data_IF_977446761961
#
_entry.id   IF_977446761961
#
_cell.length_a   1.000
_cell.length_b   1.000
_cell.length_c   1.000
_cell.angle_alpha   90.00
_cell.angle_beta   90.00
_cell.angle_gamma   90.00
#
_symmetry.space_group_name_H-M   'P 1'
#
loop_
_entity.id
_entity.type
_entity.pdbx_description
1 polymer ?
#
# COMPACT_ATOMS: atom_id res chain seq x y z
N UNK A 1 15.39 -28.85 -56.62
CA UNK A 1 15.00 -29.78 -55.40
C UNK A 1 15.99 -29.51 -54.18
N UNK A 2 16.09 -28.89 -54.01
CA UNK A 2 16.87 -28.13 -52.51
C UNK A 2 15.69 -28.12 -50.93
N UNK A 3 15.32 -28.88 -50.41
CA UNK A 3 15.12 -28.74 -49.05
C UNK A 3 15.62 -27.86 -47.94
N UNK A 4 15.77 -27.34 -47.84
CA UNK A 4 16.27 -26.41 -46.62
C UNK A 4 15.23 -26.59 -45.30
N UNK A 5 15.92 -27.55 -44.74
CA UNK A 5 15.31 -27.65 -43.08
C UNK A 5 14.97 -26.47 -42.04
N UNK A 6 14.89 -25.86 -41.81
CA UNK A 6 15.19 -24.87 -41.02
C UNK A 6 14.55 -25.24 -39.54
N UNK A 7 15.77 -26.23 -38.72
CA UNK A 7 14.78 -26.69 -37.14
C UNK A 7 15.24 -25.13 -36.85
N UNK A 8 13.87 -24.85 -35.89
CA UNK A 8 14.13 -23.44 -35.13
C UNK A 8 13.96 -24.10 -33.59
N UNK A 9 14.86 -23.79 -33.06
CA UNK A 9 15.25 -24.27 -31.87
C UNK A 9 14.30 -23.11 -30.93
N UNK A 10 13.12 -23.40 -30.69
CA UNK A 10 12.38 -22.53 -29.37
C UNK A 10 13.19 -22.84 -28.34
N UNK A 11 14.67 -21.64 -27.60
CA UNK A 11 14.68 -21.97 -26.63
C UNK A 11 13.23 -21.54 -25.52
N UNK A 12 12.45 -21.86 -25.43
CA UNK A 12 11.82 -21.66 -24.17
C UNK A 12 12.97 -21.66 -23.05
N UNK A 13 12.89 -20.52 -22.98
CA UNK A 13 13.12 -19.45 -21.26
C UNK A 13 11.83 -19.78 -20.09
N UNK A 14 12.08 -20.98 -20.08
CA UNK A 14 10.68 -20.88 -18.68
C UNK A 14 11.48 -20.53 -18.04
N UNK A 15 11.09 -19.35 -17.51
CA UNK A 15 11.12 -18.43 -16.12
C UNK A 15 10.68 -19.75 -15.36
N UNK A 16 10.87 -20.54 -14.08
CA UNK A 16 10.53 -20.95 -13.44
C UNK A 16 10.38 -20.33 -12.73
N UNK A 17 9.13 -20.12 -12.20
CA UNK A 17 8.05 -19.82 -11.20
C UNK A 17 8.85 -21.00 -9.88
N UNK A 18 10.10 -21.02 -9.23
CA UNK A 18 10.52 -21.43 -8.29
C UNK A 18 9.25 -22.11 -7.54
N UNK A 19 8.36 -23.00 -7.56
CA UNK A 19 7.63 -23.57 -6.86
C UNK A 19 8.14 -24.14 -5.62
N UNK A 20 7.99 -24.07 -4.35
CA UNK A 20 8.87 -24.68 -3.22
C UNK A 20 7.94 -25.83 -3.12
N UNK A 21 9.22 -26.59 -2.63
CA UNK A 21 9.18 -28.15 -1.99
C UNK A 21 9.20 -28.83 -0.37
N UNK A 22 8.66 -29.75 -0.23
CA UNK A 22 8.76 -30.49 0.86
C UNK A 22 10.24 -31.08 0.53
N UNK A 23 10.92 -31.20 1.57
CA UNK A 23 11.90 -31.67 1.78
C UNK A 23 11.87 -32.78 2.62
N UNK A 24 12.09 -34.16 2.75
CA UNK A 24 11.99 -35.00 3.18
C UNK A 24 13.05 -35.51 3.93
N UNK A 25 13.86 -35.08 5.35
CA UNK A 25 15.03 -35.59 5.65
C UNK A 25 15.11 -37.16 6.09
N UNK A 26 16.34 -37.98 5.91
CA UNK A 26 16.28 -39.21 6.63
C UNK A 26 15.83 -39.40 8.50
N UNK A 27 16.31 -38.37 8.98
CA UNK A 27 15.76 -37.96 10.33
C UNK A 27 14.00 -38.43 10.42
N UNK A 28 12.98 -38.49 9.35
CA UNK A 28 11.63 -38.33 9.01
C UNK A 28 11.62 -37.18 8.93
N UNK A 29 12.33 -35.82 9.08
CA UNK A 29 11.24 -34.54 9.28
C UNK A 29 11.05 -33.74 8.01
N UNK A 30 10.14 -33.25 8.20
CA UNK A 30 10.03 -32.46 6.93
C UNK A 30 10.16 -31.44 6.87
N UNK A 31 10.19 -30.62 5.97
CA UNK A 31 10.47 -28.73 5.92
C UNK A 31 9.84 -28.81 4.34
N UNK A 32 8.42 -27.32 4.50
CA UNK A 32 8.38 -27.28 3.69
C UNK A 32 9.07 -25.94 3.59
N UNK A 33 9.48 -25.30 2.28
CA UNK A 33 9.77 -24.30 1.79
C UNK A 33 10.12 -24.21 0.49
N UNK A 34 11.08 -22.53 -0.11
CA UNK A 34 11.30 -22.71 -1.07
C UNK A 34 13.27 -22.56 -0.97
N UNK A 35 13.93 -22.63 -2.07
CA UNK A 35 14.89 -22.91 -2.07
C UNK A 35 15.87 -21.86 -2.18
N UNK A 36 16.59 -21.12 -1.10
CA UNK A 36 16.96 -19.66 -1.17
C UNK A 36 18.87 -19.84 -2.42
N UNK A 37 19.55 -21.23 -1.32
CA UNK A 37 20.87 -21.28 -2.32
C UNK A 37 20.35 -22.65 -2.29
N UNK A 38 21.29 -23.59 -3.14
CA UNK A 38 21.87 -24.82 -3.55
C UNK A 38 23.39 -24.86 -4.03
N UNK A 39 23.65 -26.27 -3.44
CA UNK A 39 25.34 -26.12 -4.10
C UNK A 39 25.38 -27.79 -3.76
N UNK A 40 26.48 -27.99 -3.78
CA UNK A 40 26.69 -29.27 -4.22
C UNK A 40 26.93 -30.44 -2.33
N UNK A 41 26.92 -29.38 -1.50
CA UNK A 41 26.43 -30.10 -0.22
C UNK A 41 25.73 -29.65 0.71
N UNK A 42 25.19 -28.63 0.06
CA UNK A 42 23.80 -28.24 1.55
C UNK A 42 22.89 -27.68 0.59
N UNK A 43 21.85 -27.42 0.99
CA UNK A 43 20.75 -26.88 0.30
C UNK A 43 20.12 -25.74 1.50
N UNK A 44 19.92 -24.29 0.95
CA UNK A 44 19.47 -23.95 2.16
C UNK A 44 18.07 -23.69 1.61
N UNK A 45 17.40 -23.84 2.99
CA UNK A 45 15.61 -23.69 2.89
C UNK A 45 15.20 -22.27 3.43
N UNK A 46 14.17 -21.92 2.99
CA UNK A 46 13.45 -20.73 4.10
C UNK A 46 12.20 -21.77 4.10
N UNK A 47 11.55 -21.97 4.96
CA UNK A 47 10.66 -22.56 5.66
C UNK A 47 9.05 -21.64 5.62
N UNK A 48 8.21 -22.36 5.38
CA UNK A 48 6.99 -21.36 4.88
C UNK A 48 6.72 -20.67 6.15
N UNK A 49 6.49 -21.50 7.62
CA UNK A 49 5.85 -21.14 8.40
C UNK A 49 6.90 -20.68 9.65
N UNK A 50 7.72 -20.42 9.10
CA UNK A 50 9.08 -20.16 10.15
C UNK A 50 9.30 -18.78 10.17
N UNK A 51 9.18 -17.68 10.99
CA UNK A 51 10.24 -16.36 11.03
C UNK A 51 11.34 -15.90 10.76
N UNK A 52 11.64 -17.11 11.66
CA UNK A 52 13.23 -17.05 11.54
C UNK A 52 14.04 -17.63 10.83
N UNK A 53 15.01 -17.48 10.43
CA UNK A 53 16.54 -17.31 9.55
C UNK A 53 15.78 -18.91 8.54
N UNK A 54 16.46 -19.18 7.56
CA UNK A 54 16.91 -20.01 6.76
C UNK A 54 17.49 -21.45 7.45
N UNK A 55 17.24 -22.24 7.16
CA UNK A 55 17.61 -23.13 7.58
C UNK A 55 18.44 -24.64 6.32
N UNK A 56 19.54 -24.30 6.87
CA UNK A 56 20.88 -25.32 5.95
C UNK A 56 20.30 -26.43 6.27
N UNK A 57 20.40 -27.45 4.75
CA UNK A 57 20.14 -29.02 5.23
C UNK A 57 21.64 -29.86 4.36
N UNK A 58 22.47 -30.44 5.04
CA UNK A 58 23.31 -31.27 4.25
C UNK A 58 22.81 -31.99 3.41
N UNK A 59 23.16 -31.87 1.59
CA UNK A 59 22.17 -32.85 0.75
C UNK A 59 22.25 -34.33 0.95
N UNK A 60 23.11 -34.74 1.72
CA UNK A 60 23.65 -36.57 2.68
C UNK A 60 22.32 -36.49 3.21
N UNK A 61 22.00 -35.75 4.01
CA UNK A 61 20.90 -35.95 4.99
C UNK A 61 19.21 -35.87 4.37
N UNK A 62 19.34 -35.32 3.18
CA UNK A 62 17.77 -35.41 2.06
C UNK A 62 18.02 -36.70 1.74
N UNK A 63 16.65 -37.37 2.50
CA UNK A 63 15.74 -38.26 1.90
C UNK A 63 15.29 -38.32 0.34
N UNK A 64 14.04 -37.34 0.19
CA UNK A 64 13.11 -37.07 -0.55
C UNK A 64 13.33 -35.23 -0.88
N UNK A 65 12.99 -35.13 -1.94
CA UNK A 65 12.28 -33.54 -2.73
C UNK A 65 10.89 -33.84 -3.28
N UNK A 66 9.75 -33.51 -2.64
CA UNK A 66 8.41 -33.74 -3.25
C UNK A 66 8.15 -32.47 -3.45
N UNK A 67 7.10 -32.05 -4.90
CA UNK A 67 6.60 -30.71 -5.10
C UNK A 67 5.69 -30.48 -4.05
N UNK A 68 5.25 -29.05 -3.88
CA UNK A 68 4.58 -29.00 -3.15
C UNK A 68 3.37 -29.36 -3.11
N UNK A 69 2.30 -29.87 -2.15
CA UNK A 69 0.92 -30.34 -2.28
C UNK A 69 -0.06 -29.09 -2.86
N UNK A 70 -1.13 -29.31 -3.04
CA UNK A 70 -2.01 -28.14 -3.81
C UNK A 70 -2.83 -27.17 -2.21
N UNK A 71 -2.34 -28.10 -1.03
CA UNK A 71 -2.87 -27.54 -0.06
C UNK A 71 -1.94 -26.60 0.12
N UNK A 72 -0.59 -26.50 0.21
CA UNK A 72 0.54 -25.82 0.55
C UNK A 72 0.32 -24.23 -0.58
N UNK A 73 0.42 -25.02 -1.66
CA UNK A 73 0.18 -23.88 -2.46
C UNK A 73 -0.97 -22.73 -2.46
N UNK A 74 -2.60 -23.21 -2.22
CA UNK A 74 -3.32 -22.54 -1.73
C UNK A 74 -3.50 -21.90 -0.55
N UNK A 75 -2.72 -22.81 0.62
CA UNK A 75 -2.77 -21.96 2.15
C UNK A 75 -1.66 -20.45 1.76
N UNK A 76 -0.32 -20.70 0.66
CA UNK A 76 0.63 -19.57 1.05
C UNK A 76 0.16 -18.71 -0.36
N UNK A 77 -0.73 -18.56 -1.62
CA UNK A 77 -1.55 -17.90 -1.94
C UNK A 77 -3.11 -16.85 -1.13
N UNK A 78 -3.77 -17.91 -0.34
CA UNK A 78 -4.38 -17.26 0.57
C UNK A 78 -3.54 -15.96 1.64
N UNK A 79 -2.71 -16.70 1.95
CA UNK A 79 -1.17 -16.02 2.98
C UNK A 79 -1.25 -14.91 2.68
N UNK A 80 -0.76 -14.72 1.54
CA UNK A 80 -0.53 -13.35 0.40
C UNK A 80 -1.10 -12.97 0.21
N UNK A 81 -2.54 -13.13 0.06
CA UNK A 81 -3.77 -12.04 -0.01
C UNK A 81 -4.40 -11.38 1.22
N UNK A 82 -3.81 -12.49 2.65
CA UNK A 82 -4.30 -11.74 3.80
C UNK A 82 -3.45 -10.69 4.12
N UNK A 83 -2.45 -10.66 3.67
CA UNK A 83 -1.05 -9.18 4.09
C UNK A 83 -1.96 -8.09 3.26
N UNK A 84 -3.10 -8.09 3.72
CA UNK A 84 -3.93 -6.67 3.39
C UNK A 84 -2.95 -5.10 4.02
N UNK A 85 -2.53 -4.74 3.13
CA UNK A 85 -1.54 -3.26 3.22
C UNK A 85 -2.68 -2.05 3.20
N UNK A 86 -3.46 -1.87 2.33
CA UNK A 86 -4.69 -0.94 2.28
C UNK A 86 -6.24 -1.50 2.45
N UNK A 87 -6.52 -0.88 3.30
CA UNK A 87 -8.57 -1.06 2.98
C UNK A 87 -9.31 0.44 3.56
N UNK A 88 -9.55 0.50 2.58
CA UNK A 88 -10.66 1.59 2.73
C UNK A 88 -12.27 1.46 3.47
N UNK A 89 -12.24 0.27 2.95
CA UNK A 89 -13.74 -0.08 4.02
C UNK A 89 -13.83 -1.53 4.37
N UNK A 90 -14.78 -2.15 5.02
CA UNK A 90 -14.78 -3.69 5.33
C UNK A 90 -15.27 -4.66 4.66
N UNK A 91 -15.48 -3.83 2.84
CA UNK A 91 -15.59 -4.78 2.13
C UNK A 91 -14.27 -5.82 1.69
N UNK A 92 -13.39 -4.99 1.63
CA UNK A 92 -11.92 -5.66 0.93
C UNK A 92 -11.97 -7.06 2.11
N UNK A 93 -12.19 -6.97 3.25
CA UNK A 93 -11.89 -8.00 4.18
C UNK A 93 -12.88 -9.65 3.73
N UNK A 94 -14.24 -9.27 3.09
CA UNK A 94 -15.42 -9.78 3.28
C UNK A 94 -15.07 -11.28 2.26
N UNK A 95 -14.31 -10.83 1.07
CA UNK A 95 -14.04 -12.03 0.41
C UNK A 95 -12.80 -13.16 0.81
N UNK A 96 -12.16 -12.63 1.57
CA UNK A 96 -11.15 -13.43 2.40
C UNK A 96 -12.20 -14.30 3.35
N UNK A 97 -12.66 -13.52 4.45
CA UNK A 97 -13.04 -14.03 5.62
C UNK A 97 -14.61 -14.71 5.19
N UNK A 98 -15.36 -14.29 4.05
CA UNK A 98 -16.81 -14.89 4.15
C UNK A 98 -16.81 -16.07 2.82
N UNK A 99 -15.53 -16.13 2.29
CA UNK A 99 -15.35 -17.17 1.16
C UNK A 99 -14.57 -17.82 1.04
N UNK A 100 -13.22 -17.80 0.84
CA UNK A 100 -11.76 -18.06 0.40
C UNK A 100 -11.52 -19.10 2.11
N UNK A 101 -11.11 -18.62 3.11
CA UNK A 101 -11.05 -19.17 4.39
C UNK A 101 -11.76 -20.26 4.82
N UNK A 102 -13.07 -20.15 4.38
CA UNK A 102 -13.88 -20.81 4.98
C UNK A 102 -14.02 -22.41 3.21
N UNK A 103 -13.84 -21.52 2.65
CA UNK A 103 -13.39 -22.67 1.13
C UNK A 103 -12.26 -23.35 1.31
N UNK A 104 -11.62 -23.17 1.83
CA UNK A 104 -10.02 -23.50 2.56
C UNK A 104 -10.31 -24.80 3.13
N UNK A 105 -10.81 -24.33 4.31
CA UNK A 105 -11.32 -25.40 5.29
C UNK A 105 -12.10 -25.93 4.49
N UNK A 106 -13.26 -26.26 3.84
CA UNK A 106 -14.04 -27.48 3.75
C UNK A 106 -12.86 -28.25 2.51
N UNK A 107 -11.97 -27.67 1.85
CA UNK A 107 -11.36 -28.57 0.89
C UNK A 107 -10.40 -29.44 1.95
N UNK A 108 -9.84 -28.70 2.54
CA UNK A 108 -8.69 -29.43 3.68
C UNK A 108 -9.30 -29.24 4.92
N UNK A 109 -9.80 -30.05 5.09
CA UNK A 109 -10.39 -30.46 6.95
C UNK A 109 -8.94 -30.42 7.58
N UNK A 110 -8.45 -31.55 7.49
CA UNK A 110 -7.17 -32.17 8.41
C UNK A 110 -6.15 -31.13 8.15
N UNK A 111 -6.35 -29.84 7.63
CA UNK A 111 -4.94 -29.01 7.27
C UNK A 111 -4.03 -28.99 8.28
N UNK A 112 -2.87 -29.18 8.20
CA UNK A 112 -1.91 -28.83 9.18
C UNK A 112 -1.28 -27.11 9.66
N UNK A 113 -2.19 -26.15 8.11
CA UNK A 113 -2.18 -25.13 8.44
C UNK A 113 -3.26 -24.15 9.58
N UNK A 114 -4.46 -25.40 10.09
CA UNK A 114 -5.59 -24.69 10.72
C UNK A 114 -5.21 -23.82 11.90
N UNK A 115 -3.32 -23.84 12.32
CA UNK A 115 -3.98 -23.16 13.83
C UNK A 115 -3.05 -21.66 12.87
N UNK A 116 -2.52 -21.47 12.09
CA UNK A 116 -1.82 -20.58 11.35
C UNK A 116 -3.03 -19.68 10.17
N UNK A 117 -4.23 -20.70 10.16
CA UNK A 117 -5.72 -20.00 9.43
C UNK A 117 -6.02 -19.56 10.29
N UNK A 118 -6.24 -20.07 11.46
CA UNK A 118 -6.72 -19.51 12.84
C UNK A 118 -6.63 -17.98 13.44
N UNK A 119 -5.23 -17.92 13.11
CA UNK A 119 -4.22 -16.86 13.71
C UNK A 119 -4.76 -15.46 11.71
N UNK A 120 -4.42 -16.08 11.13
CA UNK A 120 -4.91 -14.98 10.23
C UNK A 120 -6.55 -14.54 9.94
N UNK A 121 -7.53 -15.53 10.03
CA UNK A 121 -8.91 -15.36 9.94
C UNK A 121 -8.92 -14.00 11.60
N UNK A 122 -8.51 -14.57 12.61
CA UNK A 122 -8.43 -13.72 14.25
C UNK A 122 -8.19 -12.26 13.67
N UNK A 123 -6.90 -12.11 13.05
CA UNK A 123 -6.19 -10.47 12.75
C UNK A 123 -7.58 -10.27 11.45
N UNK A 124 -7.44 -10.64 10.63
CA UNK A 124 -8.52 -9.98 9.34
C UNK A 124 -10.05 -9.72 10.07
N UNK A 125 -10.04 -10.34 10.71
CA UNK A 125 -11.64 -10.19 11.59
C UNK A 125 -11.62 -8.52 12.62
N UNK A 126 -10.41 -8.84 13.12
CA UNK A 126 -10.09 -7.50 13.86
C UNK A 126 -9.72 -6.23 13.12
N UNK A 127 -9.61 -6.46 12.12
CA UNK A 127 -8.93 -5.34 10.53
C UNK A 127 -10.10 -5.32 10.23
N UNK A 128 -10.89 -5.83 9.83
CA UNK A 128 -12.67 -5.62 9.61
C UNK A 128 -13.34 -5.00 10.47
N UNK A 129 -13.43 -5.18 11.66
CA UNK A 129 -13.74 -4.55 13.18
C UNK A 129 -13.18 -3.23 12.92
N UNK A 130 -12.01 -3.03 12.97
CA UNK A 130 -11.41 -1.27 12.64
C UNK A 130 -12.35 -0.51 11.37
N UNK A 131 -12.40 -1.43 10.58
CA UNK A 131 -13.03 -0.82 9.60
C UNK A 131 -14.45 -0.40 9.28
N UNK A 132 -15.03 -1.09 9.69
CA UNK A 132 -16.46 -0.70 10.73
C UNK A 132 -16.45 0.28 11.57
N UNK A 133 -15.69 0.24 12.15
CA UNK A 133 -15.60 1.50 12.95
C UNK A 133 -15.12 2.95 12.68
N UNK A 134 -15.15 2.78 10.94
CA UNK A 134 -14.82 4.14 10.61
C UNK A 134 -13.20 4.64 10.22
N UNK A 135 -12.30 3.46 10.43
CA UNK A 135 -10.75 4.03 10.35
C UNK A 135 -10.22 3.43 9.04
N UNK A 136 -9.45 3.53 8.29
CA UNK A 136 -8.97 3.29 7.37
C UNK A 136 -7.32 2.95 7.54
N UNK A 137 -7.62 1.63 6.65
CA UNK A 137 -6.04 1.27 6.70
C UNK A 137 -5.05 1.74 5.51
N UNK A 138 -4.03 2.20 5.87
CA UNK A 138 -2.56 2.98 4.93
C UNK A 138 -1.64 2.34 4.66
N UNK A 139 -0.71 1.84 4.18
CA UNK A 139 0.32 0.65 4.13
C UNK A 139 0.84 -0.17 5.61
N UNK A 140 -0.43 -0.50 5.55
CA UNK A 140 -0.29 -1.33 7.17
C UNK A 140 -0.52 -0.80 8.69
N UNK A 141 -0.80 0.64 8.25
CA UNK A 141 -1.24 1.78 9.47
C UNK A 141 -3.28 2.09 9.57
N UNK A 142 -3.36 1.49 10.72
CA UNK A 142 -4.88 2.54 10.82
C UNK A 142 -4.66 3.58 11.54
N UNK A 143 -5.69 4.31 10.17
CA UNK A 143 -5.69 5.92 10.88
C UNK A 143 -7.05 6.13 10.88
N UNK A 144 -7.50 6.45 11.38
CA UNK A 144 -8.87 7.46 12.10
C UNK A 144 -9.51 8.69 11.04
N UNK A 145 -10.78 8.21 10.10
CA UNK A 145 -11.79 8.93 9.55
C UNK A 145 -11.79 10.34 9.73
N UNK A 146 -11.38 11.36 8.94
CA UNK A 146 -11.95 12.75 9.41
C UNK A 146 -11.37 12.94 10.66
N UNK A 147 -10.57 12.91 11.87
CA UNK A 147 -9.66 13.51 12.94
C UNK A 147 -9.15 14.29 12.53
N UNK A 148 -8.43 14.82 11.44
CA UNK A 148 -7.19 15.97 11.05
C UNK A 148 -7.13 15.58 9.37
N UNK A 149 -6.80 16.93 9.14
CA UNK A 149 -6.38 17.39 7.44
C UNK A 149 -5.07 15.87 6.86
N UNK A 150 -3.84 15.96 7.73
CA UNK A 150 -3.32 14.93 7.16
C UNK A 150 -3.54 14.03 7.24
N UNK A 151 -4.74 13.24 8.01
CA UNK A 151 -5.39 11.78 7.89
C UNK A 151 -5.60 11.78 6.36
N UNK A 152 -6.82 13.06 6.45
CA UNK A 152 -8.23 13.05 4.91
C UNK A 152 -6.88 13.10 3.94
N UNK A 153 -5.96 13.46 3.79
CA UNK A 153 -4.99 13.90 3.07
C UNK A 153 -4.18 12.56 2.26
N UNK A 154 -4.13 11.44 3.67
CA UNK A 154 -3.28 10.25 3.16
C UNK A 154 -4.87 9.41 2.32
N UNK A 155 -5.61 9.50 3.07
CA UNK A 155 -7.05 8.36 2.53
C UNK A 155 -7.68 8.85 1.32
N UNK A 156 -7.60 10.02 0.71
CA UNK A 156 -7.70 10.92 -0.81
C UNK A 156 -7.18 10.28 -1.61
N UNK A 157 -5.63 10.53 -0.74
CA UNK A 157 -4.36 9.71 -2.01
C UNK A 157 -4.65 8.29 -2.27
N UNK A 158 -4.90 7.53 -1.26
CA UNK A 158 -5.25 6.25 -1.21
C UNK A 158 -6.45 5.71 -2.11
N UNK A 159 -7.67 6.58 -2.25
CA UNK A 159 -8.58 6.50 -3.13
C UNK A 159 -8.15 6.65 -4.77
N UNK A 160 -7.11 7.93 -5.02
CA UNK A 160 -6.75 7.59 -6.48
C UNK A 160 -5.65 7.06 -6.71
N UNK A 161 -4.88 6.21 -5.85
CA UNK A 161 -4.24 4.77 -5.94
C UNK A 161 -5.14 3.56 -6.33
N UNK A 162 -6.03 3.92 -5.73
CA UNK A 162 -7.12 2.43 -6.12
C UNK A 162 -7.90 2.93 -7.42
N UNK A 163 -8.25 4.17 -7.82
CA UNK A 163 -8.30 4.37 -9.15
C UNK A 163 -7.83 4.24 -10.24
N UNK A 164 -5.86 4.35 -10.05
CA UNK A 164 -5.16 4.32 -11.16
C UNK A 164 -4.82 2.74 -11.06
N UNK A 165 -4.93 1.84 -9.78
CA UNK A 165 -4.80 0.47 -9.83
C UNK A 165 -6.04 -0.51 -10.87
N UNK A 166 -7.33 0.17 -10.60
CA UNK A 166 -8.30 -0.48 -11.67
C UNK A 166 -8.33 -0.18 -12.86
N UNK A 167 -7.98 1.19 -12.85
CA UNK A 167 -7.97 1.69 -14.50
C UNK A 167 -6.67 1.08 -14.78
N UNK A 168 -5.64 0.79 -14.21
CA UNK A 168 -4.49 -0.18 -15.27
C UNK A 168 -4.58 -1.66 -15.13
N UNK A 169 -5.98 -2.38 -14.19
CA UNK A 169 -6.34 -3.89 -14.21
C UNK A 169 -7.36 -4.17 -14.95
N UNK A 170 -8.00 -3.00 -16.07
CA UNK A 170 -8.82 -2.98 -16.90
C UNK A 170 -8.20 -2.55 -18.27
N UNK A 171 -6.87 -2.22 -18.27
CA UNK A 171 -6.15 -1.96 -19.18
C UNK A 171 -6.18 -0.66 -19.77
N UNK A 172 -6.86 0.36 -19.16
CA UNK A 172 -6.57 1.40 -19.48
C UNK A 172 -5.88 2.33 -18.64
N UNK A 173 -4.89 2.51 -19.37
CA UNK A 173 -3.44 2.90 -19.22
C UNK A 173 -3.43 4.53 -19.39
N UNK A 174 -4.05 5.00 -20.36
CA UNK A 174 -4.18 6.87 -20.11
C UNK A 174 -4.60 7.11 -19.00
N UNK A 175 -6.36 6.61 -18.67
CA UNK A 175 -6.90 6.55 -17.20
C UNK A 175 -6.08 6.28 -16.09
N UNK A 176 -5.10 4.94 -16.30
CA UNK A 176 -4.23 4.38 -14.67
C UNK A 176 -3.41 6.07 -15.07
N UNK A 177 -3.06 6.71 -15.95
CA UNK A 177 -1.96 7.29 -15.72
C UNK A 177 -2.30 9.18 -15.89
N UNK A 178 -3.53 8.94 -15.80
CA UNK A 178 -3.99 10.66 -15.18
C UNK A 178 -4.77 10.42 -13.72
N UNK A 179 -5.09 9.31 -13.11
CA UNK A 179 -5.07 9.25 -11.71
C UNK A 179 -3.34 9.34 -11.21
N UNK A 180 -2.46 8.56 -11.64
CA UNK A 180 -1.15 9.21 -11.13
C UNK A 180 -0.69 10.51 -10.99
N UNK A 181 -1.20 11.02 -12.43
CA UNK A 181 -0.77 12.91 -12.54
C UNK A 181 -1.95 13.04 -10.84
N UNK A 182 -3.03 13.08 -11.03
CA UNK A 182 -3.81 13.12 -9.77
C UNK A 182 -3.58 13.02 -8.40
N UNK A 183 -2.28 12.02 -8.48
CA UNK A 183 -1.79 11.94 -7.06
C UNK A 183 -0.46 12.93 -6.96
N UNK A 184 0.04 12.95 -7.73
CA UNK A 184 1.25 13.86 -8.26
C UNK A 184 0.80 15.23 -7.72
N UNK A 185 0.03 15.67 -8.42
CA UNK A 185 -0.52 17.20 -8.31
C UNK A 185 -0.76 17.27 -7.12
N UNK A 186 -1.85 16.43 -6.18
CA UNK A 186 -2.90 16.69 -4.91
C UNK A 186 -2.60 16.07 -3.61
N UNK A 187 -1.48 15.42 -4.11
CA UNK A 187 -1.15 14.56 -3.04
C UNK A 187 0.60 14.46 -3.44
N UNK A 188 1.40 15.24 -3.62
CA UNK A 188 2.73 14.64 -3.73
C UNK A 188 3.24 14.24 -2.81
N UNK A 189 2.85 14.54 -0.97
CA UNK A 189 3.44 14.08 0.40
C UNK A 189 2.69 12.73 0.53
N UNK A 190 2.23 12.28 -0.27
CA UNK A 190 1.46 10.84 0.41
C UNK A 190 1.97 9.89 0.00
N UNK A 191 1.63 8.41 1.16
CA UNK A 191 2.61 7.46 0.76
C UNK A 191 1.97 6.53 -0.57
N UNK A 192 1.05 7.20 -0.86
CA UNK A 192 0.01 6.57 -1.97
C UNK A 192 0.74 7.04 -3.47
N UNK A 193 0.97 8.20 -3.01
CA UNK A 193 2.14 9.06 -4.37
C UNK A 193 3.07 8.02 -4.78
N UNK A 194 4.28 7.67 -3.78
CA UNK A 194 5.54 7.06 -3.89
C UNK A 194 5.41 5.96 -3.99
N UNK A 195 4.42 5.53 -3.84
CA UNK A 195 4.22 3.74 -3.75
C UNK A 195 3.72 3.59 -5.31
N UNK A 196 3.26 4.41 -6.03
CA UNK A 196 2.49 4.69 -7.37
C UNK A 196 3.77 4.73 -8.25
N UNK A 197 4.70 5.43 -7.88
CA UNK A 197 6.04 5.77 -9.35
C UNK A 197 6.24 4.43 -10.08
N UNK A 198 6.95 3.19 -9.41
CA UNK A 198 7.09 2.46 -10.05
C UNK A 198 6.18 1.58 -11.08
N UNK A 199 4.88 1.73 -10.58
CA UNK A 199 3.62 0.96 -11.62
C UNK A 199 3.64 2.17 -12.21
N UNK A 200 3.91 3.57 -12.23
CA UNK A 200 3.57 4.64 -13.33
C UNK A 200 4.51 4.90 -14.29
N UNK A 201 6.03 4.41 -14.17
CA UNK A 201 6.79 4.01 -14.79
C UNK A 201 6.74 2.55 -15.40
N UNK A 202 6.14 1.88 -15.17
CA UNK A 202 5.91 0.14 -16.14
C UNK A 202 4.83 1.30 -17.00
N UNK A 203 3.60 1.37 -16.80
CA UNK A 203 2.52 2.02 -17.52
C UNK A 203 2.72 2.81 -18.64
N UNK A 204 4.01 3.76 -18.40
CA UNK A 204 4.66 4.62 -19.01
C UNK A 204 5.89 4.03 -20.16
N UNK A 205 6.25 2.99 -19.90
CA UNK A 205 6.79 2.28 -21.16
C UNK A 205 6.12 1.29 -21.65
N UNK A 206 5.20 0.83 -21.44
CA UNK A 206 3.74 0.02 -21.97
C UNK A 206 3.35 1.09 -23.03
N UNK A 207 2.75 1.70 -22.70
CA UNK A 207 2.01 2.99 -23.07
C UNK A 207 3.04 3.21 -24.25
N UNK A 208 4.31 3.85 -24.00
CA UNK A 208 5.32 3.69 -25.19
C UNK A 208 5.42 3.23 -26.46
N UNK A 209 5.50 1.70 -25.74
CA UNK A 209 5.84 0.17 -26.85
C UNK A 209 4.36 0.65 -27.91
N UNK A 210 2.97 0.84 -27.17
CA UNK A 210 1.74 1.20 -28.15
C UNK A 210 2.08 2.23 -29.04
N UNK A 211 2.64 3.34 -28.66
CA UNK A 211 2.64 4.44 -29.59
C UNK A 211 3.14 4.26 -30.46
N UNK A 212 4.76 4.01 -30.09
CA UNK A 212 5.82 3.59 -31.07
C UNK A 212 4.95 2.83 -32.46
N UNK A 213 4.59 1.37 -31.97
CA UNK A 213 3.84 0.65 -32.89
C UNK A 213 2.59 1.15 -33.24
N UNK A 214 1.85 2.09 -32.85
CA UNK A 214 0.16 2.70 -33.63
C UNK A 214 1.20 3.44 -34.16
N UNK A 215 2.42 4.02 -34.43
CA UNK A 215 2.83 5.10 -35.58
C UNK A 215 3.07 3.99 -36.87
N UNK A 216 3.78 3.06 -36.18
CA UNK A 216 3.82 2.16 -37.59
C UNK A 216 2.86 1.67 -38.31
N UNK A 217 2.02 0.88 -37.76
CA UNK A 217 0.36 0.83 -38.11
C UNK A 217 0.33 1.80 -38.88
N UNK A 218 0.18 3.39 -38.33
CA UNK A 218 -0.43 4.40 -39.25
C UNK A 218 0.28 4.49 -40.54
N UNK A 219 1.72 4.43 -40.50
CA UNK A 219 2.18 4.87 -41.79
C UNK A 219 2.18 3.87 -42.30
N UNK A 220 1.97 2.55 -42.24
CA UNK A 220 1.66 1.24 -43.21
C UNK A 220 -0.11 1.47 -43.97
N UNK A 221 -0.94 2.14 -42.81
CA UNK A 221 -2.63 2.39 -43.44
C UNK A 221 -2.38 3.48 -44.36
N UNK A 222 -1.40 4.70 -43.79
CA UNK A 222 -1.34 5.29 -45.46
C UNK A 222 -0.90 4.98 -46.77
N UNK A 223 0.20 4.08 -46.61
CA UNK A 223 0.67 3.70 -47.45
C UNK A 223 -0.34 2.89 -48.22
N UNK A 224 -1.07 1.94 -47.57
CA UNK A 224 -1.90 0.86 -48.40
C UNK A 224 -3.02 2.14 -48.69
N UNK A 225 -3.60 2.81 -48.10
CA UNK A 225 -4.58 3.55 -48.79
C UNK A 225 -4.23 4.77 -49.91
N UNK A 226 -2.57 5.29 -49.95
CA UNK A 226 -2.57 5.47 -51.15
C UNK A 226 -2.77 5.16 -52.29
N UNK A 227 -1.78 3.32 -52.22
CA UNK A 227 -2.05 2.61 -53.03
C UNK A 227 -4.05 2.10 -53.74
N UNK A 228 -4.71 1.84 -52.79
CA UNK A 228 -6.08 1.88 -53.08
C UNK A 228 -6.70 3.38 -53.77
N UNK A 229 -6.32 4.12 -53.47
CA UNK A 229 -6.64 5.56 -53.88
C UNK A 229 -6.48 5.85 -55.47
N UNK A 230 -5.40 5.40 -55.62
CA UNK A 230 -5.10 5.31 -57.41
C UNK A 230 -6.41 4.28 -58.21
N UNK A 231 -6.40 3.65 -57.68
CA UNK A 231 -7.66 2.46 -58.30
C UNK A 231 -8.73 2.93 -58.21
N UNK A 232 -9.25 4.23 -57.72
CA UNK A 232 -10.83 4.46 -57.60
C UNK A 232 -11.13 5.66 -58.45
N UNK A 233 -12.27 5.87 -58.86
CA UNK A 233 -13.16 6.67 -59.59
C UNK A 233 -12.74 8.14 -58.81
N UNK A 234 -12.51 9.24 -59.55
CA UNK A 234 -12.26 10.83 -58.79
C UNK A 234 -12.68 10.76 -57.90
N UNK A 235 -14.40 10.83 -57.91
CA UNK A 235 -15.04 11.07 -56.91
C UNK A 235 -15.50 10.41 -55.95
N UNK A 236 -15.34 9.12 -55.97
CA UNK A 236 -14.83 8.42 -54.55
C UNK A 236 -13.55 8.98 -53.58
N UNK A 237 -12.20 8.48 -54.53
CA UNK A 237 -11.10 9.61 -54.04
C UNK A 237 -11.67 10.56 -53.19
N UNK A 238 -12.40 11.67 -53.54
CA UNK A 238 -12.63 12.82 -53.11
C UNK A 238 -13.43 12.51 -51.52
N UNK A 239 -14.46 11.78 -52.22
CA UNK A 239 -15.27 11.41 -50.31
C UNK A 239 -14.19 11.18 -49.78
N UNK A 240 -13.39 10.06 -49.99
CA UNK A 240 -12.50 9.17 -48.83
C UNK A 240 -11.65 10.13 -48.67
N UNK A 241 -10.94 11.11 -49.19
CA UNK A 241 -10.35 11.84 -48.38
C UNK A 241 -10.48 12.75 -47.39
N UNK A 242 -12.19 13.53 -47.76
CA UNK A 242 -13.14 14.42 -47.20
C UNK A 242 -13.38 13.53 -45.47
N UNK A 243 -13.44 12.35 -46.04
CA UNK A 243 -14.02 11.25 -44.40
C UNK A 243 -12.63 11.40 -43.80
N UNK A 244 -11.58 10.80 -44.12
CA UNK A 244 -10.60 10.79 -43.26
C UNK A 244 -9.95 12.13 -43.18
N UNK A 245 -9.89 13.10 -43.57
CA UNK A 245 -9.57 14.54 -42.79
C UNK A 245 -10.76 14.66 -42.02
N UNK A 246 -11.86 15.03 -42.22
CA UNK A 246 -12.99 14.75 -41.07
C UNK A 246 -12.91 13.57 -39.66
N UNK A 247 -12.36 12.42 -39.62
CA UNK A 247 -11.71 11.92 -38.98
C UNK A 247 -10.48 12.67 -38.12
N UNK A 248 -9.73 13.20 -38.77
CA UNK A 248 -8.43 13.29 -38.26
C UNK A 248 -8.68 14.55 -37.46
N UNK A 249 -9.92 15.70 -37.72
CA UNK A 249 -10.40 16.92 -37.55
C UNK A 249 -10.26 16.49 -36.00
N UNK A 250 -11.65 15.71 -36.13
CA UNK A 250 -12.69 15.53 -35.08
C UNK A 250 -11.63 14.73 -33.81
N UNK A 251 -10.83 14.00 -34.06
CA UNK A 251 -9.69 13.08 -33.43
C UNK A 251 -8.78 14.10 -32.59
N UNK A 252 -7.99 15.25 -33.38
CA UNK A 252 -7.43 15.99 -32.83
C UNK A 252 -8.79 17.20 -31.97
N UNK A 253 -9.69 17.58 -32.15
CA UNK A 253 -10.72 18.26 -31.59
C UNK A 253 -10.51 17.49 -30.12
N UNK A 254 -11.14 16.20 -30.12
CA UNK A 254 -11.39 15.41 -29.22
C UNK A 254 -9.98 16.09 -28.01
N UNK A 255 -8.64 15.53 -28.93
CA UNK A 255 -7.33 15.39 -27.74
C UNK A 255 -7.28 16.88 -27.04
N UNK A 256 -7.52 18.12 -27.60
CA UNK A 256 -7.29 19.40 -27.47
C UNK A 256 -8.28 19.70 -25.97
N UNK A 257 -9.80 19.04 -26.63
CA UNK A 257 -10.58 19.24 -25.39
C UNK A 257 -9.90 18.42 -24.02
N UNK A 258 -9.31 17.17 -24.00
CA UNK A 258 -9.69 16.59 -23.32
C UNK A 258 -7.79 17.06 -22.56
N UNK A 259 -6.99 17.76 -23.16
CA UNK A 259 -6.10 18.52 -22.64
C UNK A 259 -6.17 19.78 -22.32
N UNK A 260 -7.46 21.02 -22.14
CA UNK A 260 -7.90 21.70 -21.87
C UNK A 260 -8.78 21.53 -20.90
N UNK A 261 -9.34 20.50 -20.36
CA UNK A 261 -9.79 19.54 -19.38
C UNK A 261 -9.12 19.03 -18.36
N UNK A 262 -7.06 19.31 -18.43
CA UNK A 262 -6.50 19.10 -17.62
C UNK A 262 -6.08 17.24 -17.91
N UNK A 263 -6.79 17.04 -19.10
CA UNK A 263 -6.25 15.41 -19.52
C UNK A 263 -4.82 15.55 -19.96
N UNK A 264 -3.55 15.15 -19.10
CA UNK A 264 -2.11 14.88 -19.61
C UNK A 264 -2.22 13.52 -20.75
N UNK A 265 -2.94 12.23 -20.44
CA UNK A 265 -2.38 11.33 -21.21
C UNK A 265 -4.31 10.91 -21.83
N UNK A 266 -4.32 11.68 -22.88
CA UNK A 266 -5.13 11.42 -24.35
C UNK A 266 -5.54 9.71 -24.59
N UNK A 267 -7.05 9.69 -24.43
CA UNK A 267 -7.35 8.32 -24.23
C UNK A 267 -7.74 8.08 -25.82
N UNK A 268 -7.21 8.85 -26.82
CA UNK A 268 -7.56 8.30 -28.17
C UNK A 268 -5.83 8.57 -28.82
N UNK A 269 -5.86 7.69 -29.93
CA UNK A 269 -4.78 7.66 -30.15
C UNK A 269 -4.49 9.39 -31.49
N UNK A 270 -3.43 9.15 -31.63
CA UNK A 270 -3.50 10.84 -32.43
C UNK A 270 -3.37 10.39 -34.21
N UNK A 271 -4.03 10.61 -34.71
CA UNK A 271 -4.41 10.32 -36.25
C UNK A 271 -3.34 11.29 -37.02
N UNK A 272 -1.92 11.64 -36.72
CA UNK A 272 -0.42 12.00 -37.29
C UNK A 272 0.48 11.20 -36.97
N UNK A 273 1.32 10.95 -37.45
CA UNK A 273 3.13 10.85 -37.41
C UNK A 273 3.35 11.60 -36.09
N UNK A 274 3.41 12.79 -36.41
CA UNK A 274 3.71 13.94 -35.50
C UNK A 274 2.99 13.78 -34.02
N UNK A 275 1.93 13.70 -33.99
CA UNK A 275 1.11 13.38 -32.66
C UNK A 275 1.37 12.01 -31.76
N UNK A 276 1.88 10.87 -32.72
CA UNK A 276 2.56 9.63 -31.97
C UNK A 276 3.97 10.33 -31.32
N UNK A 277 4.55 11.15 -32.01
CA UNK A 277 6.13 11.39 -31.80
C UNK A 277 6.03 12.62 -30.81
N UNK A 278 5.17 13.35 -30.20
CA UNK A 278 4.85 14.25 -29.33
C UNK A 278 4.45 13.28 -28.02
N UNK A 279 3.85 12.54 -27.91
CA UNK A 279 3.51 11.55 -27.17
C UNK A 279 4.03 10.68 -26.19
N UNK A 280 5.33 10.06 -27.69
CA UNK A 280 6.57 9.43 -26.91
C UNK A 280 7.35 10.07 -26.46
N UNK A 281 7.99 11.53 -26.92
CA UNK A 281 8.57 12.60 -26.09
C UNK A 281 8.29 13.17 -24.68
N UNK A 282 6.65 13.08 -24.75
CA UNK A 282 6.15 13.10 -23.81
C UNK A 282 6.41 12.44 -22.55
N UNK A 283 6.38 11.02 -22.62
CA UNK A 283 6.82 9.66 -22.16
C UNK A 283 8.06 10.27 -21.54
N UNK A 284 8.70 9.82 -22.52
CA UNK A 284 10.41 9.95 -22.64
C UNK A 284 10.70 11.14 -21.64
N UNK A 285 10.66 12.02 -21.35
CA UNK A 285 10.81 13.62 -20.85
C UNK A 285 10.48 12.79 -19.15
N UNK A 286 8.94 12.38 -19.05
CA UNK A 286 8.48 11.94 -17.72
C UNK A 286 9.12 11.00 -17.26
N UNK A 287 9.44 9.73 -18.21
CA UNK A 287 9.95 8.45 -17.30
C UNK A 287 11.83 9.25 -16.35
N UNK A 288 12.01 10.43 -17.44
CA UNK A 288 13.26 10.93 -16.98
C UNK A 288 13.05 11.89 -16.01
N UNK A 289 11.89 12.43 -15.72
CA UNK A 289 12.04 13.09 -14.80
C UNK A 289 11.21 12.42 -12.97
N UNK A 290 10.58 11.20 -13.13
CA UNK A 290 10.35 10.53 -12.47
C UNK A 290 11.61 9.68 -11.64
N UNK A 291 12.64 9.17 -12.99
CA UNK A 291 13.81 8.44 -12.30
C UNK A 291 14.65 9.43 -11.78
N UNK A 292 14.74 10.71 -11.78
CA UNK A 292 15.80 11.39 -10.93
C UNK A 292 15.11 11.52 -9.28
N UNK A 293 13.99 11.44 -9.15
CA UNK A 293 13.37 11.95 -8.02
C UNK A 293 13.73 10.94 -6.66
N UNK A 294 14.22 11.57 -5.53
CA UNK A 294 14.99 10.99 -4.62
C UNK A 294 13.84 10.19 -3.86
N UNK A 295 13.17 9.68 -4.28
CA UNK A 295 12.13 8.49 -4.04
C UNK A 295 12.47 7.58 -2.06
N UNK A 296 13.46 7.50 -2.10
CA UNK A 296 13.62 6.86 -0.75
C UNK A 296 13.85 8.27 0.57
N UNK A 297 14.49 9.22 0.08
CA UNK A 297 13.73 10.80 1.24
C UNK A 297 12.34 10.74 1.10
N UNK A 298 11.74 10.83 0.36
CA UNK A 298 10.16 10.94 0.49
C UNK A 298 9.76 9.91 1.14
N UNK A 299 10.00 8.95 0.62
CA UNK A 299 9.69 7.51 1.61
C UNK A 299 9.64 7.91 2.71
N UNK A 300 10.77 8.20 3.15
CA UNK A 300 11.04 8.15 4.57
C UNK A 300 10.64 9.33 5.62
N UNK A 301 10.58 11.04 4.83
CA UNK A 301 9.93 11.46 5.18
C UNK A 301 8.42 11.46 5.65
N UNK A 302 7.73 10.64 4.60
CA UNK A 302 6.38 10.10 4.94
C UNK A 302 6.14 9.49 5.79
N UNK A 303 7.12 8.60 5.59
CA UNK A 303 6.43 7.67 7.14
C UNK A 303 6.78 7.85 8.66
N UNK A 304 7.96 8.97 8.79
CA UNK A 304 8.40 9.46 9.96
C UNK A 304 7.19 10.97 10.46
N UNK A 305 6.60 10.83 9.41
CA UNK A 305 5.24 12.32 9.39
C UNK A 305 4.20 11.15 10.16
N UNK A 306 4.03 9.61 9.17
CA UNK A 306 2.89 9.39 9.69
C UNK A 306 3.41 8.67 11.27
N UNK A 307 4.02 8.31 11.23
CA UNK A 307 4.91 7.82 12.84
C UNK A 307 4.59 9.06 14.01
N UNK A 308 4.71 10.25 13.56
CA UNK A 308 4.46 11.44 14.56
C UNK A 308 2.58 11.71 14.65
N UNK A 309 2.21 11.74 13.95
CA UNK A 309 0.50 11.76 13.81
C UNK A 309 0.08 10.25 15.06
N UNK A 310 0.59 9.46 14.81
CA UNK A 310 0.36 8.06 15.37
C UNK A 310 0.60 8.67 17.13
N UNK A 311 2.56 9.09 17.33
CA UNK A 311 2.75 9.33 18.88
C UNK A 311 1.50 10.28 19.31
N UNK A 312 1.44 11.51 18.64
CA UNK A 312 -0.06 12.28 18.92
C UNK A 312 -1.02 11.51 19.14
N UNK A 313 -1.63 10.54 18.57
CA UNK A 313 -3.02 9.71 19.22
C UNK A 313 -2.40 9.15 20.25
N UNK A 314 -1.52 8.77 20.50
CA UNK A 314 -0.92 8.46 22.19
C UNK A 314 -0.20 8.98 23.12
N UNK A 315 -0.56 10.35 22.44
CA UNK A 315 -0.38 11.49 23.61
C UNK A 315 0.97 11.79 23.69
N UNK A 316 1.95 11.40 23.16
CA UNK A 316 3.23 11.55 22.75
C UNK A 316 4.23 12.43 22.36
N UNK A 317 3.42 13.78 23.20
CA UNK A 317 3.95 14.62 21.93
C UNK A 317 5.47 14.95 22.11
N UNK A 318 6.21 14.55 22.96
CA UNK A 318 8.01 14.73 22.82
C UNK A 318 8.27 13.90 21.35
N UNK A 319 7.53 12.73 21.45
CA UNK A 319 8.14 11.69 20.38
C UNK A 319 7.25 12.36 18.80
N UNK A 320 6.55 13.09 19.10
CA UNK A 320 5.71 12.93 17.82
C UNK A 320 6.77 14.79 17.42
N UNK A 321 7.10 15.19 17.82
CA UNK A 321 7.88 16.40 17.95
C UNK A 321 9.73 16.16 17.35
N UNK A 322 10.25 14.87 18.14
CA UNK A 322 11.40 14.25 17.73
C UNK A 322 10.86 14.19 16.11
N UNK A 323 10.08 13.03 15.98
CA UNK A 323 9.72 12.26 14.31
C UNK A 323 9.48 13.51 13.24
N UNK A 324 8.46 15.10 13.87
CA UNK A 324 8.72 15.82 12.93
C UNK A 324 9.72 16.21 12.36
N UNK A 325 10.40 16.45 13.40
CA UNK A 325 12.19 16.86 13.36
C UNK A 325 12.78 16.07 12.23
N UNK A 326 12.76 14.72 12.14
CA UNK A 326 13.62 13.86 11.41
C UNK A 326 12.98 13.65 9.78
N UNK A 327 11.45 13.80 9.96
CA UNK A 327 10.92 13.95 8.49
C UNK A 327 11.43 15.17 8.12
N UNK A 328 11.30 16.26 8.74
CA UNK A 328 11.82 17.51 7.98
C UNK A 328 13.48 17.47 7.34
N UNK A 329 14.04 16.57 8.53
CA UNK A 329 15.67 16.35 7.52
C UNK A 329 15.83 15.51 6.32
N UNK A 330 14.73 14.63 6.51
CA UNK A 330 14.92 13.81 5.09
C UNK A 330 13.97 14.45 3.92
N UNK A 331 13.15 15.25 4.26
CA UNK A 331 12.35 16.11 2.77
C UNK A 331 11.60 17.22 3.79
N UNK A 332 12.49 18.46 4.02
CA UNK A 332 11.59 19.90 4.29
C UNK A 332 10.42 20.42 3.52
N UNK A 333 10.52 20.26 2.10
CA UNK A 333 8.97 20.75 1.32
C UNK A 333 7.72 19.77 1.37
N UNK A 334 8.09 18.47 2.19
CA UNK A 334 6.42 18.03 2.34
C UNK A 334 5.60 19.01 3.33
N UNK A 335 5.11 18.64 2.56
CA UNK A 335 3.38 19.58 2.51
C UNK A 335 2.62 19.36 3.97
N UNK A 336 2.76 17.99 4.24
CA UNK A 336 2.07 17.73 5.54
C UNK A 336 2.63 17.93 6.43
N UNK A 337 4.01 18.13 6.73
CA UNK A 337 5.01 18.50 8.16
C UNK A 337 4.27 20.32 8.80
N UNK A 338 3.97 20.85 8.22
CA UNK A 338 2.98 22.17 8.58
C UNK A 338 1.94 21.87 9.51
N UNK A 339 0.88 21.21 8.91
CA UNK A 339 -0.34 20.92 9.27
C UNK A 339 -0.24 20.00 10.53
N UNK A 340 1.03 19.12 10.57
CA UNK A 340 1.52 18.27 11.68
C UNK A 340 2.10 18.81 12.61
N UNK A 341 2.93 20.18 12.40
CA UNK A 341 3.63 20.48 13.60
C UNK A 341 2.58 21.77 14.27
N UNK A 342 1.00 22.47 13.54
CA UNK A 342 0.09 22.96 14.08
C UNK A 342 -0.40 22.07 15.10
N UNK A 343 -0.64 20.69 14.91
CA UNK A 343 -1.30 19.63 15.64
C UNK A 343 -0.35 19.92 17.05
N UNK A 344 0.89 19.56 16.98
CA UNK A 344 2.02 19.23 17.88
C UNK A 344 1.87 20.27 18.86
N UNK A 345 1.55 21.77 18.39
CA UNK A 345 1.88 22.54 19.09
C UNK A 345 0.61 22.96 20.19
N UNK A 346 -0.65 22.82 19.52
CA UNK A 346 -2.08 22.54 19.89
C UNK A 346 -1.82 21.49 21.02
N UNK A 347 -1.46 20.48 21.02
CA UNK A 347 -1.28 19.04 21.71
C UNK A 347 -0.86 19.71 23.14
N UNK A 348 0.70 20.56 23.07
CA UNK A 348 1.66 20.70 24.00
C UNK A 348 0.67 22.06 24.69
N UNK A 349 -0.03 22.88 23.87
CA UNK A 349 -0.55 23.94 24.89
C UNK A 349 -1.63 23.51 25.21
N UNK A 350 -2.75 22.44 25.27
CA UNK A 350 -3.32 21.48 26.09
C UNK A 350 -2.64 20.44 27.10
N UNK A 351 -1.68 19.94 27.05
CA UNK A 351 -0.81 19.66 28.09
C UNK A 351 -0.53 20.52 29.30
N UNK A 352 0.05 21.99 28.80
CA UNK A 352 0.53 22.82 29.55
C UNK A 352 -0.70 23.61 30.56
N UNK A 353 -1.75 23.70 29.86
CA UNK A 353 -2.96 23.93 30.29
C UNK A 353 -3.76 22.95 31.53
N UNK A 354 -3.79 21.71 31.46
CA UNK A 354 -3.71 21.01 32.64
C UNK A 354 -3.19 20.78 34.05
N UNK A 355 -1.77 21.21 33.48
CA UNK A 355 -0.80 21.00 34.31
C UNK A 355 -0.61 22.45 34.84
N UNK A 356 -0.96 23.49 34.42
CA UNK A 356 -1.41 24.46 34.80
C UNK A 356 -2.89 25.06 35.72
N UNK A 357 -3.68 24.21 35.57
CA UNK A 357 -4.70 24.32 36.56
C UNK A 357 -4.35 23.61 37.73
N UNK A 358 -3.45 24.14 38.06
CA UNK A 358 -3.22 23.59 39.60
C UNK A 358 -4.34 23.08 40.28
N UNK A 359 -5.24 21.81 40.22
CA UNK A 359 -5.97 21.86 41.10
C UNK A 359 -5.07 21.28 42.89
N UNK A 360 -4.99 22.53 43.51
CA UNK A 360 -4.52 22.55 44.88
C UNK A 360 -5.62 21.91 45.64
N UNK A 361 -5.48 20.65 46.25
CA UNK A 361 -6.77 20.17 46.65
C UNK A 361 -6.87 20.56 48.15
N UNK A 362 -5.53 21.01 48.16
CA UNK A 362 -5.43 21.90 49.86
C UNK A 362 -6.48 23.39 50.00
N UNK A 363 -6.82 23.50 49.19
CA UNK A 363 -7.42 25.00 49.75
C UNK A 363 -8.88 24.58 49.28
N UNK A 364 -9.74 23.38 48.67
CA UNK A 364 -10.50 22.99 49.02
C UNK A 364 -11.05 22.90 50.03
N UNK A 365 -10.08 21.49 50.53
CA UNK A 365 -10.41 20.88 51.76
C UNK A 365 -10.28 21.93 53.39
N UNK A 366 -9.45 22.97 53.01
CA UNK A 366 -9.54 24.49 54.23
C UNK A 366 -10.01 25.10 53.86
N UNK A 367 -11.32 25.22 52.80
CA UNK A 367 -12.09 26.31 52.67
C UNK A 367 -13.91 25.07 53.31
N UNK A 368 -13.50 24.00 53.27
CA UNK A 368 -14.83 23.04 53.27
C UNK A 368 -14.64 22.65 55.22
N UNK A 369 -13.20 22.56 55.37
CA UNK A 369 -13.10 22.49 56.84
C UNK A 369 -13.17 23.98 57.68
N UNK A 370 -13.23 25.52 57.44
CA UNK A 370 -13.74 26.25 57.39
C UNK A 370 -15.25 26.91 57.50
N UNK A 371 -16.01 26.09 56.40
CA UNK A 371 -17.40 26.51 56.82
C UNK A 371 -18.46 25.14 57.44
N UNK A 372 -17.55 24.42 57.41
CA UNK A 372 -18.23 23.44 58.60
C UNK A 372 -17.76 23.51 60.26
N UNK A 373 -17.35 24.23 60.62
CA UNK A 373 -17.29 24.66 62.35
C UNK A 373 -18.57 24.15 62.81
N UNK A 374 -19.08 23.07 62.92
CA UNK A 374 -19.82 22.61 63.78
C UNK A 374 -19.50 21.57 64.46
N UNK A 375 -19.72 21.36 65.57
CA UNK A 375 -19.07 19.74 66.05
C UNK A 375 -20.46 18.98 66.01
N UNK A 376 -20.32 17.90 64.80
CA UNK A 376 -20.88 16.96 64.42
C UNK A 376 -20.50 16.48 63.43
N UNK A 377 -19.69 15.14 63.39
CA UNK A 377 -19.28 14.35 62.82
C UNK A 377 -17.62 14.03 62.52
N UNK A 378 -16.78 13.50 63.86
CA UNK A 378 -15.76 12.81 63.69
C UNK A 378 -16.14 11.46 63.47
N UNK A 379 -16.90 10.87 63.18
CA UNK A 379 -17.29 9.26 63.08
C UNK A 379 -16.89 9.09 61.19
N UNK A 380 -17.63 9.93 60.54
CA UNK A 380 -17.32 9.76 58.86
C UNK A 380 -16.12 9.83 58.48
N UNK A 381 -15.08 10.66 58.99
CA UNK A 381 -13.95 11.51 58.12
C UNK A 381 -12.57 10.39 58.03
N UNK A 382 -13.18 9.28 59.10
CA UNK A 382 -11.82 8.01 59.47
C UNK A 382 -12.28 6.77 58.22
N UNK A 383 -13.72 6.65 57.58
CA UNK A 383 -13.80 5.72 56.98
C UNK A 383 -13.69 6.07 55.41
N UNK A 384 -13.85 7.57 54.74
CA UNK A 384 -13.56 8.06 53.62
C UNK A 384 -11.42 8.33 53.75
N UNK A 385 -11.15 8.52 54.38
CA UNK A 385 -9.72 8.17 54.41
C UNK A 385 -9.02 6.91 54.26
N UNK A 386 -9.78 6.24 55.19
CA UNK A 386 -9.37 4.34 54.56
C UNK A 386 -9.86 3.89 53.21
N UNK A 387 -10.60 4.35 52.80
CA UNK A 387 -11.22 3.80 51.60
C UNK A 387 -10.33 4.02 50.00
N UNK A 388 -9.77 4.81 50.38
CA UNK A 388 -9.04 6.31 48.96
C UNK A 388 -7.20 5.46 49.74
N UNK A 389 -6.85 5.90 50.84
CA UNK A 389 -5.85 5.12 51.31
C UNK A 389 -5.57 3.58 50.85
N UNK A 390 -6.32 2.50 50.65
CA UNK A 390 -6.70 1.41 49.98
C UNK A 390 -6.83 1.23 48.52
N UNK A 391 -7.62 2.58 48.36
CA UNK A 391 -7.62 2.58 46.74
C UNK A 391 -6.38 2.70 45.64
N UNK A 392 -5.71 3.41 46.77
CA UNK A 392 -4.23 3.94 46.15
C UNK A 392 -3.31 2.85 46.00
N UNK A 393 -3.19 2.26 47.66
CA UNK A 393 -2.41 1.00 47.45
C UNK A 393 -2.17 0.05 46.58
N UNK A 394 -4.01 -0.31 46.23
CA UNK A 394 -4.12 -1.57 44.92
C UNK A 394 -4.07 -0.95 43.90
N UNK A 395 -3.78 0.15 43.57
CA UNK A 395 -3.15 1.20 42.10
C UNK A 395 -1.54 1.05 42.02
N UNK A 396 -0.46 1.04 43.00
CA UNK A 396 0.71 1.11 42.90
C UNK A 396 1.12 -0.31 43.30
N UNK A 397 0.87 -1.31 43.86
CA UNK A 397 1.09 -3.11 43.55
C UNK A 397 0.43 -3.35 42.55
N UNK A 398 -0.67 -2.87 41.50
CA UNK A 398 -0.20 -3.50 39.88
C UNK A 398 0.38 -2.51 39.28
N UNK A 399 1.02 -1.54 39.60
CA UNK A 399 1.99 -0.72 38.30
C UNK A 399 3.43 -1.52 38.82
N UNK A 400 3.56 -2.48 40.26
CA UNK A 400 4.90 -2.66 40.44
C UNK A 400 5.41 -4.19 39.49
N UNK A 401 3.18 -5.07 39.69
CA UNK A 401 3.71 -6.23 38.97
C UNK A 401 4.16 -5.90 37.34
N UNK A 402 3.58 -4.96 37.02
CA UNK A 402 3.65 -5.12 35.41
C UNK A 402 5.26 -4.76 35.16
N UNK A 403 6.04 -3.86 36.32
CA UNK A 403 7.46 -3.98 35.59
C UNK A 403 8.30 -4.68 36.02
N UNK A 404 7.99 -6.25 36.71
CA UNK A 404 8.83 -7.02 37.16
C UNK A 404 8.39 -8.53 35.68
N UNK A 405 7.62 -8.25 34.97
CA UNK A 405 7.25 -9.10 34.09
C UNK A 405 7.80 -8.83 33.11
N UNK A 406 8.41 -7.48 32.46
CA UNK A 406 9.18 -6.82 31.56
C UNK A 406 10.42 -6.97 31.60
N UNK A 407 11.15 -7.90 32.68
CA UNK A 407 12.49 -7.85 32.91
C UNK A 407 13.22 -9.59 32.50
N UNK A 408 12.30 -10.44 32.28
CA UNK A 408 12.99 -11.81 31.96
C UNK A 408 12.50 -12.16 30.45
#
# INVERSE_FOLDING_TARGET
>A
MYRCSLSLLALCFTVGLSFGDTFVLKSGDRIGGAIVREDDQTLTIKPYLSEAAQVSVARIDLQERLPDSPEILEFLALRKEADIKTALGPEVFAQLLDRKIPAFRAKYPNSKFRSELDRIETALQKDRNSAMAGSVKIAGLWLKQGQLDPEKYQVNAAMSLEAMESASARGDRPGALNAFENLRIRYPASRAYVDSIDSAIELMKQLRRIEIRGRQDFRQQLLQAGLALQELPEQARQDLLTAHRREADQTDATIVEQKEHGVRWPSVLPHSENGFEEIVRQIDDELTALRSLPIEKYRQSIDLAIQAIRALDAQDVAKARSLLGQARAAWSENEMLQSIAARIDRAAESAADLESTDFRPRNALLDLAERYQKPFLIGGAILVLGATGWLVRRRIVRTRKRSVLLRN
#
